data_IF_430642174049
#
_entry.id   IF_430642174049
#
_cell.length_a   1.000
_cell.length_b   1.000
_cell.length_c   1.000
_cell.angle_alpha   90.00
_cell.angle_beta   90.00
_cell.angle_gamma   90.00
#
_symmetry.space_group_name_H-M   'P 1'
#
loop_
_entity.id
_entity.type
_entity.pdbx_description
1 polymer ?
#
# COMPACT_ATOMS: atom_id res chain seq x y z
N UNK A 1 -11.01 4.63 8.45
CA UNK A 1 -11.90 4.63 7.55
C UNK A 1 -11.87 3.06 6.93
N UNK A 2 -10.61 2.90 5.81
CA UNK A 2 -10.54 0.93 5.08
C UNK A 2 -11.81 0.36 6.16
N UNK A 3 -11.61 -0.06 7.34
CA UNK A 3 -11.99 -1.22 7.97
C UNK A 3 -13.42 -0.75 8.18
N UNK A 4 -14.30 0.42 8.36
CA UNK A 4 -15.50 0.86 8.53
C UNK A 4 -16.34 0.62 7.05
N UNK A 5 -15.34 0.75 5.66
CA UNK A 5 -15.84 0.71 4.71
C UNK A 5 -16.25 -0.79 4.26
N UNK A 6 -15.35 -1.40 4.99
CA UNK A 6 -14.97 -3.37 4.43
C UNK A 6 -15.94 -3.64 5.09
N UNK A 7 -16.57 -3.32 6.52
CA UNK A 7 -17.64 -3.94 7.06
C UNK A 7 -18.86 -3.36 6.29
N UNK A 8 -19.40 -2.33 5.93
CA UNK A 8 -20.51 -2.20 5.15
C UNK A 8 -20.44 -2.92 3.80
N UNK A 9 -19.10 -2.93 3.51
CA UNK A 9 -19.09 -3.88 1.84
C UNK A 9 -19.22 -5.23 2.20
N UNK A 10 -18.64 -5.42 3.00
CA UNK A 10 -18.91 -7.23 3.37
C UNK A 10 -20.17 -7.65 4.21
N UNK A 11 -20.60 -6.57 4.39
CA UNK A 11 -21.84 -6.87 5.95
C UNK A 11 -23.28 -7.39 4.95
N UNK A 12 -24.16 -7.93 5.36
CA UNK A 12 -25.64 -8.50 5.01
C UNK A 12 -26.67 -7.47 5.91
N UNK A 13 -26.33 -7.29 6.71
CA UNK A 13 -27.17 -6.41 7.98
C UNK A 13 -26.09 -5.28 8.35
N UNK A 14 -26.59 -4.11 8.45
CA UNK A 14 -26.27 -3.01 8.98
C UNK A 14 -26.80 -2.38 10.30
N UNK A 15 -26.31 -2.12 11.12
CA UNK A 15 -27.41 -1.39 12.10
C UNK A 15 -27.21 -0.03 11.82
N UNK A 16 -28.69 0.94 12.06
CA UNK A 16 -29.08 2.15 11.52
C UNK A 16 -29.49 2.75 12.88
N UNK A 17 -28.83 3.75 13.45
CA UNK A 17 -28.75 5.08 14.33
C UNK A 17 -29.98 5.47 13.94
N UNK A 18 -31.45 6.18 13.84
CA UNK A 18 -32.11 6.62 13.82
C UNK A 18 -32.13 8.20 14.36
N UNK A 19 -31.67 9.12 14.13
CA UNK A 19 -32.23 10.25 15.38
C UNK A 19 -33.72 10.19 15.63
N UNK A 20 -33.41 10.52 17.20
CA UNK A 20 -34.29 10.17 18.08
C UNK A 20 -35.35 8.53 17.94
N UNK A 21 -34.93 7.61 18.00
CA UNK A 21 -35.22 6.71 17.54
C UNK A 21 -34.33 5.39 18.45
N UNK A 22 -35.05 4.00 18.39
CA UNK A 22 -34.08 3.02 18.56
C UNK A 22 -33.21 2.72 17.43
N UNK A 23 -32.34 2.03 17.74
CA UNK A 23 -31.21 1.56 16.92
C UNK A 23 -31.72 0.36 16.07
N UNK A 24 -31.79 -0.02 14.83
CA UNK A 24 -32.23 -0.72 14.37
C UNK A 24 -31.47 -2.05 13.26
N UNK A 25 -31.33 -3.38 12.92
CA UNK A 25 -30.39 -4.17 12.57
C UNK A 25 -31.53 -4.41 11.00
N UNK A 26 -30.61 -4.07 9.94
CA UNK A 26 -31.47 -3.78 8.82
C UNK A 26 -30.50 -4.46 7.54
N UNK A 27 -31.24 -5.45 6.68
CA UNK A 27 -30.76 -6.07 5.41
C UNK A 27 -29.21 -5.31 4.38
N UNK A 28 -28.41 -5.56 4.33
CA UNK A 28 -27.61 -4.38 3.62
C UNK A 28 -26.97 -4.94 2.47
N UNK A 29 -27.53 -4.14 1.09
CA UNK A 29 -26.43 -4.74 -0.17
C UNK A 29 -25.66 -3.13 -0.55
N UNK A 30 -24.71 -2.37 -0.22
CA UNK A 30 -24.39 -0.78 0.01
C UNK A 30 -23.62 -1.28 -0.67
N UNK A 31 -23.30 -0.28 -2.04
CA UNK A 31 -22.32 -0.19 -3.35
C UNK A 31 -21.47 1.31 -3.12
N UNK A 32 -20.02 1.74 -2.70
CA UNK A 32 -19.93 2.79 -2.31
C UNK A 32 -18.97 2.92 -3.92
N UNK A 33 -19.53 4.42 -4.20
CA UNK A 33 -19.06 4.80 -5.23
C UNK A 33 -18.34 6.14 -4.68
N UNK A 34 -16.81 6.68 -4.93
CA UNK A 34 -16.19 7.89 -4.61
C UNK A 34 -15.87 8.47 -5.89
N UNK A 35 -15.98 9.98 -5.68
CA UNK A 35 -15.45 10.87 -6.39
C UNK A 35 -14.91 12.08 -5.95
N UNK A 36 -13.50 12.39 -6.27
CA UNK A 36 -12.43 13.07 -5.78
C UNK A 36 -11.50 13.50 -7.19
N UNK A 37 -10.93 14.99 -6.84
CA UNK A 37 -10.44 15.25 -6.98
C UNK A 37 -8.51 15.76 -6.81
N UNK A 38 -8.85 14.58 -5.51
CA UNK A 38 -7.39 14.27 -5.22
C UNK A 38 -7.40 12.73 -5.09
N UNK A 39 -6.75 12.35 -6.39
CA UNK A 39 -6.41 11.00 -6.90
C UNK A 39 -5.68 10.48 -6.07
N UNK A 40 -4.64 10.70 -5.52
CA UNK A 40 -3.69 10.12 -4.15
C UNK A 40 -3.98 10.31 -3.21
N UNK A 41 -4.96 11.02 -2.64
CA UNK A 41 -5.08 10.93 -1.21
C UNK A 41 -6.39 11.34 -0.64
N UNK A 42 -7.70 10.65 -1.48
CA UNK A 42 -9.09 10.92 -1.09
C UNK A 42 -9.30 9.68 -0.05
N UNK A 43 -8.51 8.70 0.03
CA UNK A 43 -8.66 7.90 0.96
C UNK A 43 -6.95 6.92 1.21
N UNK A 44 -6.81 6.68 2.49
CA UNK A 44 -6.18 5.66 3.09
C UNK A 44 -6.56 3.72 3.22
N UNK A 45 -5.14 3.43 1.82
CA UNK A 45 -5.66 2.11 1.66
C UNK A 45 -4.65 1.32 1.78
N UNK A 46 -4.99 0.04 2.41
CA UNK A 46 -3.79 -1.39 2.61
C UNK A 46 -3.20 -1.51 1.39
N UNK A 47 -2.27 -2.19 0.98
CA UNK A 47 -1.64 -2.73 -0.03
C UNK A 47 -1.76 -3.85 -0.49
N UNK A 48 -2.19 -4.54 0.44
CA UNK A 48 -2.86 -5.65 -0.22
C UNK A 48 -4.59 -5.77 0.10
N UNK A 49 -5.26 -4.48 -0.12
CA UNK A 49 -6.63 -4.83 0.06
C UNK A 49 -7.24 -4.60 -2.07
N UNK A 50 -7.88 -5.56 -1.94
CA UNK A 50 -8.22 -5.94 -2.95
C UNK A 50 -9.95 -5.70 -3.38
N UNK A 51 -10.46 -4.43 -2.68
CA UNK A 51 -11.55 -4.17 -2.55
C UNK A 51 -11.85 -2.52 -3.60
N UNK A 52 -11.07 -2.49 -4.18
CA UNK A 52 -11.22 -0.92 -4.88
C UNK A 52 -10.59 -1.14 -6.23
N UNK A 53 -11.42 -0.03 -6.91
CA UNK A 53 -11.38 -0.14 -8.18
C UNK A 53 -11.03 1.17 -8.21
N UNK A 54 -9.82 1.43 -8.68
CA UNK A 54 -9.76 3.17 -8.49
C UNK A 54 -9.60 3.63 -10.24
N UNK A 55 -9.92 4.50 -10.95
CA UNK A 55 -10.52 5.13 -11.99
C UNK A 55 -10.31 6.39 -12.17
N UNK A 56 -8.89 6.48 -13.00
CA UNK A 56 -9.25 8.49 -13.34
C UNK A 56 -9.46 8.59 -14.15
N UNK A 57 -10.46 9.92 -14.26
CA UNK A 57 -11.56 9.82 -15.84
C UNK A 57 -10.65 11.10 -16.03
N UNK A 58 -10.34 10.79 -17.70
CA UNK A 58 -10.04 12.21 -17.93
C UNK A 58 -10.96 13.77 -18.40
N UNK A 59 -10.64 14.51 -18.33
CA UNK A 59 -11.59 15.64 -18.69
C UNK A 59 -11.41 15.83 -20.05
N UNK A 60 -13.12 16.40 -20.12
CA UNK A 60 -13.75 16.62 -21.42
C UNK A 60 -13.47 17.73 -22.57
N UNK A 61 -12.37 17.48 -23.64
CA UNK A 61 -11.88 18.30 -24.31
C UNK A 61 -13.06 19.07 -24.56
N UNK A 62 -12.01 20.52 -24.40
CA UNK A 62 -12.93 21.52 -24.66
C UNK A 62 -13.54 21.84 -25.92
N UNK A 63 -13.48 21.00 -26.88
CA UNK A 63 -13.85 21.31 -28.19
C UNK A 63 -14.99 20.06 -28.31
N UNK A 64 -15.12 19.62 -27.19
CA UNK A 64 -16.23 18.37 -26.91
C UNK A 64 -17.23 18.96 -25.92
N UNK A 65 -17.29 19.90 -25.13
CA UNK A 65 -17.85 20.36 -24.22
C UNK A 65 -19.31 20.80 -24.99
N UNK A 66 -20.10 20.25 -24.27
CA UNK A 66 -21.79 20.73 -24.81
C UNK A 66 -22.24 21.80 -23.28
N UNK A 67 -23.10 22.57 -23.91
CA UNK A 67 -23.49 23.58 -22.69
C UNK A 67 -24.58 23.08 -21.75
N UNK A 68 -25.42 21.53 -22.38
CA UNK A 68 -26.44 20.80 -21.72
C UNK A 68 -26.12 19.78 -21.79
N UNK A 69 -24.77 19.38 -20.99
CA UNK A 69 -24.37 18.44 -21.01
C UNK A 69 -25.21 17.14 -19.74
N UNK A 70 -25.38 18.29 -18.65
CA UNK A 70 -26.55 17.34 -17.14
C UNK A 70 -27.23 16.98 -17.92
N UNK A 71 -28.32 17.17 -18.75
CA UNK A 71 -29.80 17.13 -19.27
C UNK A 71 -29.47 16.00 -20.30
N UNK A 72 -28.35 16.23 -21.16
CA UNK A 72 -28.27 14.89 -21.55
C UNK A 72 -27.95 13.64 -21.60
N UNK A 73 -27.26 13.92 -19.89
CA UNK A 73 -26.72 12.65 -18.93
C UNK A 73 -27.93 12.20 -18.34
N UNK A 74 -28.65 12.97 -18.03
CA UNK A 74 -30.51 12.72 -17.19
C UNK A 74 -30.91 11.62 -18.51
N UNK A 75 -31.31 12.61 -19.90
CA UNK A 75 -32.14 11.64 -20.98
C UNK A 75 -31.28 10.16 -21.37
N UNK A 76 -29.55 10.16 -20.82
CA UNK A 76 -29.18 8.70 -20.98
C UNK A 76 -29.41 8.05 -19.89
N UNK A 77 -30.04 8.19 -19.34
CA UNK A 77 -30.13 7.28 -18.04
C UNK A 77 -31.21 5.56 -18.33
N UNK A 78 -32.42 6.17 -18.80
CA UNK A 78 -32.93 4.66 -19.47
C UNK A 78 -32.51 4.31 -19.93
N UNK A 79 -31.62 4.43 -21.32
CA UNK A 79 -30.89 3.46 -22.40
C UNK A 79 -29.76 3.42 -21.53
N UNK A 80 -28.86 3.71 -20.55
CA UNK A 80 -27.81 2.95 -19.51
C UNK A 80 -28.52 1.88 -18.82
N UNK A 81 -29.61 2.05 -18.63
CA UNK A 81 -30.66 1.42 -18.00
C UNK A 81 -31.36 -0.21 -18.65
N UNK A 82 -31.63 0.26 -19.71
CA UNK A 82 -31.76 -0.68 -20.83
C UNK A 82 -30.53 -1.54 -21.16
N UNK A 83 -29.60 -1.31 -21.84
CA UNK A 83 -28.19 -1.77 -21.81
C UNK A 83 -27.64 -2.42 -20.65
N UNK A 84 -27.83 -2.11 -19.32
CA UNK A 84 -27.28 -2.91 -18.57
C UNK A 84 -28.46 -4.16 -17.92
N UNK A 85 -29.60 -4.20 -18.41
CA UNK A 85 -30.42 -5.30 -18.11
C UNK A 85 -29.75 -6.34 -19.50
N UNK A 86 -29.35 -5.82 -20.21
CA UNK A 86 -29.50 -6.87 -21.73
C UNK A 86 -27.76 -7.28 -22.11
N UNK A 87 -27.41 -6.37 -21.04
CA UNK A 87 -25.66 -6.90 -20.96
C UNK A 87 -25.16 -7.75 -20.17
N UNK A 88 -25.52 -9.21 -20.50
CA UNK A 88 -25.00 -10.17 -19.66
C UNK A 88 -23.43 -9.88 -19.24
N UNK A 89 -23.52 -10.82 -18.06
CA UNK A 89 -22.16 -11.00 -17.40
C UNK A 89 -21.02 -10.99 -18.32
N UNK A 90 -19.99 -10.07 -18.64
CA UNK A 90 -18.80 -10.47 -19.47
C UNK A 90 -17.58 -11.32 -19.31
N UNK A 91 -17.42 -11.59 -17.71
CA UNK A 91 -16.60 -12.05 -17.50
C UNK A 91 -17.11 -13.79 -16.47
N UNK A 92 -16.63 -14.60 -16.33
CA UNK A 92 -16.75 -15.63 -15.52
C UNK A 92 -16.46 -15.71 -13.86
N UNK A 93 -17.63 -15.80 -13.27
CA UNK A 93 -17.45 -16.29 -12.16
C UNK A 93 -16.14 -17.02 -11.47
N UNK A 94 -15.09 -16.14 -11.19
CA UNK A 94 -13.42 -16.31 -10.77
C UNK A 94 -13.73 -16.73 -9.09
N UNK A 95 -14.10 -16.29 -8.26
CA UNK A 95 -14.27 -16.08 -6.91
C UNK A 95 -15.19 -15.57 -5.79
N UNK A 96 -15.20 -15.02 -5.03
CA UNK A 96 -15.67 -14.29 -4.36
C UNK A 96 -16.05 -12.83 -4.73
N UNK A 97 -15.07 -12.28 -5.34
CA UNK A 97 -14.80 -11.29 -5.29
C UNK A 97 -15.11 -10.98 -7.26
N UNK A 98 -15.85 -11.80 -8.16
CA UNK A 98 -15.96 -12.16 -9.19
C UNK A 98 -15.16 -11.99 -10.09
N UNK A 99 -14.20 -10.90 -10.00
CA UNK A 99 -13.24 -10.03 -10.79
C UNK A 99 -11.89 -10.07 -10.16
N UNK A 100 -10.77 -10.49 -10.65
CA UNK A 100 -9.36 -11.02 -9.99
C UNK A 100 -8.93 -9.75 -10.03
N UNK A 101 -7.86 -9.42 -9.11
CA UNK A 101 -7.23 -8.20 -8.77
C UNK A 101 -6.40 -7.31 -10.43
N UNK A 102 -5.86 -8.48 -10.41
CA UNK A 102 -5.63 -7.74 -12.06
C UNK A 102 -6.51 -7.67 -13.24
N UNK A 103 -7.35 -7.49 -13.39
CA UNK A 103 -8.24 -7.19 -14.27
C UNK A 103 -8.70 -5.41 -13.71
N UNK A 104 -8.36 -5.29 -12.79
CA UNK A 104 -8.81 -3.88 -11.93
C UNK A 104 -7.28 -2.87 -11.77
N UNK A 105 -6.27 -3.87 -10.75
CA UNK A 105 -5.49 -3.01 -10.57
C UNK A 105 -4.72 -2.36 -11.87
N UNK A 106 -4.71 -0.84 -11.65
CA UNK A 106 -4.05 -0.20 -12.30
C UNK A 106 -3.65 1.02 -11.80
N UNK A 107 -2.10 2.10 -12.66
CA UNK A 107 -1.70 2.99 -12.34
C UNK A 107 -2.24 3.68 -11.24
N UNK A 108 -3.71 3.96 -11.07
CA UNK A 108 -4.15 5.02 -10.27
C UNK A 108 -4.63 4.17 -9.50
N UNK A 109 -4.90 2.83 -9.04
CA UNK A 109 -4.55 2.31 -7.49
C UNK A 109 -3.33 2.11 -7.15
N UNK A 110 -2.24 1.89 -7.67
CA UNK A 110 -0.94 1.95 -7.19
C UNK A 110 -0.16 2.97 -6.53
N UNK A 111 -0.57 4.01 -7.46
CA UNK A 111 -0.50 5.72 -6.77
C UNK A 111 -1.06 5.45 -5.25
N UNK A 112 -2.54 5.48 -5.28
CA UNK A 112 -3.04 5.55 -3.86
C UNK A 112 -2.75 4.68 -2.70
N UNK A 113 -2.46 3.60 -3.24
CA UNK A 113 -1.71 2.47 -2.54
C UNK A 113 -0.22 2.89 -1.84
N UNK A 114 0.29 3.74 -2.64
CA UNK A 114 1.86 3.99 -2.53
C UNK A 114 1.77 5.46 -1.68
N UNK A 115 0.90 6.36 -2.20
CA UNK A 115 0.50 7.49 -1.23
C UNK A 115 -0.15 7.11 0.35
N UNK A 116 -0.96 6.28 0.60
CA UNK A 116 -1.29 5.44 1.46
C UNK A 116 -0.35 4.98 2.59
N UNK A 117 0.73 4.45 1.92
CA UNK A 117 1.97 3.99 3.07
C UNK A 117 2.27 5.14 4.23
N UNK A 118 2.61 5.04 5.42
CA UNK A 118 3.22 5.31 6.29
C UNK A 118 4.17 5.75 5.95
N UNK A 119 4.41 7.29 6.29
CA UNK A 119 6.09 8.32 6.22
C UNK A 119 7.46 6.86 6.75
N UNK A 120 6.96 6.15 8.13
CA UNK A 120 8.01 5.08 8.18
C UNK A 120 8.33 4.11 7.25
N UNK A 121 7.28 3.71 7.07
CA UNK A 121 7.00 2.18 5.65
C UNK A 121 8.08 3.18 4.37
N UNK A 122 7.53 4.18 3.80
CA UNK A 122 8.93 4.74 2.87
C UNK A 122 10.07 5.46 3.40
N UNK A 123 10.56 5.60 4.40
CA UNK A 123 11.81 5.99 4.81
C UNK A 123 12.66 4.44 5.01
N UNK A 124 11.54 3.31 5.55
CA UNK A 124 12.23 2.08 5.05
C UNK A 124 12.74 1.51 3.57
N UNK A 125 11.84 1.79 3.29
CA UNK A 125 11.88 1.25 1.54
C UNK A 125 13.05 2.34 0.92
N UNK A 126 13.07 3.87 1.41
CA UNK A 126 14.06 4.29 0.85
C UNK A 126 15.72 4.04 1.18
N UNK A 127 15.51 3.71 2.68
CA UNK A 127 16.99 3.12 3.37
C UNK A 127 17.15 1.82 3.01
N UNK A 128 16.43 0.82 2.73
CA UNK A 128 17.15 -0.23 1.97
C UNK A 128 17.10 -0.48 0.47
N UNK A 129 16.82 0.43 -0.51
CA UNK A 129 17.45 0.86 -1.45
C UNK A 129 18.60 1.52 -1.37
N UNK A 130 18.69 2.38 -0.46
CA UNK A 130 20.10 3.10 -0.69
C UNK A 130 21.41 2.50 -0.23
N UNK A 131 20.95 1.23 0.93
CA UNK A 131 21.76 0.10 1.14
C UNK A 131 22.30 -0.79 0.46
N UNK A 132 21.23 -1.19 -0.49
CA UNK A 132 21.45 -2.50 -2.16
C UNK A 132 22.40 -1.59 -2.63
N UNK A 133 21.83 -0.32 -3.11
CA UNK A 133 22.29 0.56 -4.50
C UNK A 133 23.94 0.51 -4.31
N UNK A 134 23.60 1.51 -2.92
CA UNK A 134 25.30 2.06 -2.29
C UNK A 134 26.46 1.54 -2.36
N UNK A 135 25.61 0.11 -1.99
CA UNK A 135 26.83 -0.80 -1.30
C UNK A 135 27.45 -2.00 -2.21
N UNK A 136 26.65 -2.16 -3.63
CA UNK A 136 26.94 -2.89 -4.54
C UNK A 136 27.10 -4.78 -3.74
N UNK A 137 25.73 -4.76 -2.40
CA UNK A 137 26.10 -5.93 -2.12
C UNK A 137 25.95 -6.69 -2.69
N UNK A 138 25.92 -8.08 -2.92
CA UNK A 138 25.85 -9.58 -4.11
C UNK A 138 24.92 -10.82 -3.48
N UNK A 139 24.55 -10.06 -1.84
CA UNK A 139 23.95 -10.97 -0.81
C UNK A 139 22.45 -10.23 -1.38
N UNK A 140 21.47 -11.82 -1.85
CA UNK A 140 20.34 -11.61 -2.47
C UNK A 140 19.61 -11.21 -1.19
N UNK A 141 19.57 -10.92 -0.01
CA UNK A 141 19.04 -11.05 1.44
C UNK A 141 19.66 -10.36 2.58
N UNK A 142 19.18 -8.93 2.82
CA UNK A 142 19.76 -8.75 4.06
C UNK A 142 19.40 -8.82 5.55
N UNK A 143 19.87 -9.18 6.84
CA UNK A 143 19.27 -9.41 7.74
C UNK A 143 19.60 -8.61 9.11
N UNK A 144 18.63 -7.92 9.53
CA UNK A 144 18.99 -7.29 10.65
C UNK A 144 17.53 -7.22 11.74
N UNK A 145 18.31 -7.12 12.84
CA UNK A 145 16.90 -6.75 14.00
C UNK A 145 16.62 -5.97 14.00
N UNK A 146 15.38 -6.23 14.90
CA UNK A 146 14.49 -4.86 15.18
C UNK A 146 15.22 -3.65 15.27
N UNK A 147 15.95 -3.96 16.58
CA UNK A 147 16.75 -2.66 17.25
C UNK A 147 18.18 -2.25 16.21
N UNK A 148 18.54 -3.15 15.36
CA UNK A 148 19.63 -2.99 14.24
C UNK A 148 18.90 -1.57 12.93
N UNK A 149 17.59 -2.05 12.74
CA UNK A 149 16.13 -1.27 12.13
C UNK A 149 16.60 0.41 12.36
N UNK A 150 15.68 -0.40 13.54
CA UNK A 150 15.54 1.14 15.01
C UNK A 150 16.58 2.47 14.63
N UNK A 151 18.30 1.76 14.49
CA UNK A 151 19.36 2.69 14.74
C UNK A 151 19.25 3.26 13.55
N UNK A 152 19.45 2.67 12.40
CA UNK A 152 19.70 2.95 11.46
C UNK A 152 18.96 4.12 10.98
N UNK A 153 17.61 3.65 10.83
CA UNK A 153 16.25 4.62 10.84
C UNK A 153 16.79 6.39 11.41
N UNK A 154 17.15 5.91 12.56
CA UNK A 154 17.59 7.20 13.68
C UNK A 154 18.88 8.02 12.84
N UNK A 155 19.75 6.97 12.01
CA UNK A 155 20.78 7.80 12.07
C UNK A 155 20.48 7.94 10.00
N UNK A 156 19.94 7.29 9.39
CA UNK A 156 19.60 7.77 7.92
C UNK A 156 18.12 8.87 8.21
N UNK A 157 17.13 8.82 8.72
CA UNK A 157 15.73 10.04 8.27
C UNK A 157 16.22 10.72 9.67
N UNK A 158 16.76 10.50 10.58
CA UNK A 158 16.65 11.75 12.01
C UNK A 158 16.57 10.98 13.19
N UNK A 159 16.67 12.02 14.38
CA UNK A 159 16.69 11.45 15.64
C UNK A 159 15.06 11.88 16.60
N UNK A 160 13.97 12.01 15.17
CA UNK A 160 12.45 12.07 15.45
C UNK A 160 12.33 10.44 15.40
N UNK A 161 12.65 9.24 14.72
CA UNK A 161 12.85 8.16 15.36
C UNK A 161 12.91 6.98 16.32
N UNK A 162 13.55 7.81 17.07
CA UNK A 162 13.95 7.85 19.03
C UNK A 162 12.97 7.47 19.56
N UNK A 163 11.78 8.24 19.67
CA UNK A 163 10.77 8.07 20.16
C UNK A 163 9.63 6.89 19.71
N UNK A 164 9.96 6.44 18.94
CA UNK A 164 9.15 4.93 18.36
C UNK A 164 10.16 3.86 19.14
N UNK A 165 9.32 3.14 19.44
CA UNK A 165 9.64 1.60 20.20
C UNK A 165 10.45 0.71 19.52
N UNK A 166 10.67 0.02 19.68
CA UNK A 166 11.36 -1.90 18.77
C UNK A 166 9.94 -2.07 18.32
N UNK A 167 8.87 -2.74 19.21
CA UNK A 167 7.59 -3.15 18.61
C UNK A 167 7.12 -2.26 17.53
N UNK A 168 7.58 -1.03 17.75
CA UNK A 168 6.84 -0.19 16.33
C UNK A 168 6.92 -0.72 15.18
N UNK A 169 8.49 -0.80 15.11
CA UNK A 169 8.96 -1.26 13.88
C UNK A 169 8.79 -2.72 13.68
N UNK A 170 8.65 -3.12 14.54
CA UNK A 170 8.25 -4.82 14.61
C UNK A 170 6.77 -4.81 13.58
N UNK A 171 5.66 -4.00 14.10
CA UNK A 171 4.44 -4.09 13.31
C UNK A 171 4.40 -3.42 12.13
N UNK A 172 5.41 -2.71 11.82
CA UNK A 172 5.71 -1.68 10.69
C UNK A 172 6.10 -2.80 9.48
N UNK A 173 7.29 -3.47 9.64
CA UNK A 173 7.80 -4.70 9.03
C UNK A 173 6.52 -5.56 9.07
N UNK A 174 6.24 -5.34 9.44
CA UNK A 174 4.70 -7.28 9.56
C UNK A 174 4.35 -6.20 8.84
N UNK A 175 3.33 -5.47 9.01
CA UNK A 175 2.70 -4.74 7.77
C UNK A 175 3.26 -4.78 6.31
N UNK A 176 4.42 -4.45 6.00
CA UNK A 176 5.48 -4.66 5.02
C UNK A 176 5.10 -5.70 4.33
N UNK A 177 5.04 -6.75 5.03
CA UNK A 177 5.27 -8.35 4.56
C UNK A 177 6.60 -9.00 5.00
N UNK A 178 7.29 -8.02 5.66
CA UNK A 178 8.55 -9.15 6.22
C UNK A 178 8.51 -9.94 7.02
N UNK A 179 9.57 -11.25 6.98
CA UNK A 179 10.03 -12.90 7.26
C UNK A 179 10.09 -12.04 8.63
N UNK A 180 10.21 -12.36 9.87
CA UNK A 180 11.12 -12.70 10.97
C UNK A 180 11.26 -14.34 11.12
N UNK A 181 13.02 -14.33 12.07
CA UNK A 181 13.56 -15.67 11.58
C UNK A 181 13.51 -16.05 12.99
N UNK A 182 13.58 -17.55 13.28
CA UNK A 182 13.64 -17.43 14.78
C UNK A 182 15.24 -17.04 15.25
N UNK A 183 14.83 -17.08 16.31
CA UNK A 183 15.96 -16.45 17.35
C UNK A 183 17.35 -17.17 17.00
N UNK A 184 18.37 -16.99 16.59
CA UNK A 184 19.64 -17.43 15.74
C UNK A 184 20.75 -16.97 16.32
N UNK A 185 21.89 -17.58 16.51
CA UNK A 185 23.11 -16.79 15.85
C UNK A 185 23.75 -17.04 14.98
N UNK A 186 23.83 -16.19 14.21
CA UNK A 186 24.18 -15.45 12.60
C UNK A 186 25.64 -14.85 12.25
N UNK A 187 25.98 -14.73 11.44
CA UNK A 187 26.87 -13.71 10.73
C UNK A 187 25.95 -12.41 10.11
N UNK A 188 26.56 -11.02 10.53
CA UNK A 188 24.97 -10.40 10.17
C UNK A 188 26.25 -9.26 9.74
N UNK A 189 25.94 -8.49 8.92
CA UNK A 189 26.37 -7.35 8.55
C UNK A 189 26.07 -5.74 9.76
N UNK A 190 26.80 -4.64 9.61
CA UNK A 190 26.65 -3.40 10.31
C UNK A 190 26.85 -2.82 9.31
N UNK A 191 25.71 -1.56 9.00
CA UNK A 191 25.61 -0.79 7.91
C UNK A 191 26.46 0.97 8.82
N UNK A 192 27.62 1.10 8.54
CA UNK A 192 28.36 2.62 8.42
C UNK A 192 27.93 3.67 7.64
N UNK A 193 28.22 4.74 7.88
CA UNK A 193 27.85 5.90 7.22
C UNK A 193 26.51 6.28 6.46
N UNK A 194 25.70 5.67 7.33
CA UNK A 194 24.08 6.38 7.23
C UNK A 194 23.95 7.86 7.99
N UNK A 195 24.66 8.75 7.33
CA UNK A 195 24.43 10.26 7.57
C UNK A 195 23.90 10.96 6.86
N UNK A 196 22.29 12.06 7.60
CA UNK A 196 22.23 12.94 6.56
C UNK A 196 23.28 13.76 5.56
N UNK A 197 23.78 13.80 4.81
CA UNK A 197 25.15 14.64 3.88
C UNK A 197 26.17 13.31 3.15
N UNK A 198 25.47 12.76 2.82
CA UNK A 198 26.55 11.76 1.46
C UNK A 198 27.62 11.06 2.29
N UNK A 199 27.28 10.60 3.23
CA UNK A 199 28.51 9.68 3.89
C UNK A 199 28.95 8.52 2.74
N UNK A 200 30.06 7.92 2.57
CA UNK A 200 30.40 6.55 1.79
C UNK A 200 29.76 5.36 2.72
N UNK A 201 28.63 4.56 2.48
CA UNK A 201 28.40 3.33 2.77
C UNK A 201 29.42 2.71 3.27
N UNK A 202 29.43 2.04 4.72
CA UNK A 202 30.06 0.49 5.15
C UNK A 202 29.88 -0.18 5.77
N UNK A 203 30.22 -1.19 5.07
CA UNK A 203 29.98 -2.42 5.50
C UNK A 203 30.88 -3.06 6.19
N UNK A 204 30.46 -3.43 7.58
CA UNK A 204 31.77 -4.48 8.63
C UNK A 204 30.99 -5.77 8.51
N UNK A 205 31.63 -6.58 9.03
CA UNK A 205 30.83 -7.96 9.19
C UNK A 205 30.80 -8.27 10.93
N UNK A 206 29.51 -8.17 11.08
CA UNK A 206 29.00 -8.52 12.49
C UNK A 206 28.53 -9.84 12.83
N UNK A 207 30.16 -11.06 13.33
CA UNK A 207 30.29 -12.63 13.66
C UNK A 207 29.34 -12.30 14.68
N UNK A 208 28.51 -14.05 14.77
CA UNK A 208 27.70 -14.57 16.08
C UNK A 208 26.96 -13.37 16.73
N UNK A 209 26.12 -12.66 15.80
CA UNK A 209 25.21 -11.58 16.18
C UNK A 209 23.70 -12.55 16.65
N UNK A 210 23.51 -12.61 17.68
CA UNK A 210 22.50 -13.25 18.14
C UNK A 210 20.93 -12.53 18.46
N UNK A 211 19.74 -12.88 17.72
CA UNK A 211 18.25 -12.38 17.57
C UNK A 211 17.48 -12.56 17.08
N UNK A 212 16.29 -12.06 16.81
CA UNK A 212 15.26 -12.34 16.19
C UNK A 212 15.48 -11.35 14.74
N UNK A 213 16.02 -11.79 12.91
CA UNK A 213 16.18 -11.03 12.56
C UNK A 213 14.93 -11.28 11.34
N UNK A 214 14.98 -10.07 10.83
CA UNK A 214 13.84 -9.55 9.78
C UNK A 214 14.78 -9.69 8.44
N UNK A 215 13.98 -10.57 7.44
CA UNK A 215 14.86 -10.64 6.11
C UNK A 215 14.15 -9.41 5.30
N UNK A 216 15.30 -8.92 4.39
CA UNK A 216 15.26 -7.80 3.39
C UNK A 216 15.39 -8.54 2.23
N UNK A 217 14.51 -8.59 1.46
CA UNK A 217 14.88 -9.48 0.03
C UNK A 217 15.15 -8.15 -1.14
N UNK A 218 16.19 -8.27 -1.55
CA UNK A 218 16.46 -6.88 -2.05
C UNK A 218 15.34 -6.76 -3.52
N UNK A 219 14.87 -7.84 -4.64
CA UNK A 219 13.71 -7.57 -5.06
C UNK A 219 12.45 -6.66 -4.50
N UNK A 220 11.99 -6.36 -3.21
CA UNK A 220 11.16 -5.80 -2.78
C UNK A 220 11.28 -4.18 -2.70
N UNK A 221 12.75 -4.08 -3.09
CA UNK A 221 13.27 -2.64 -2.66
C UNK A 221 13.96 -1.98 -3.83
N UNK A 222 14.23 -2.89 -4.98
CA UNK A 222 15.25 -2.61 -6.05
C UNK A 222 14.77 -3.13 -6.99
N UNK A 223 14.56 -2.35 -8.58
CA UNK A 223 13.74 -2.71 -10.10
C UNK A 223 14.84 -3.47 -10.39
N UNK A 224 14.16 -4.63 -11.66
CA UNK A 224 15.12 -5.46 -11.67
C UNK A 224 16.09 -4.93 -12.68
N UNK A 225 16.36 -3.86 -13.23
CA UNK A 225 17.16 -3.34 -13.68
C UNK A 225 18.39 -3.12 -13.27
N UNK A 226 18.27 -2.32 -12.12
CA UNK A 226 18.93 -1.54 -10.81
C UNK A 226 19.67 -3.54 -10.45
N UNK A 227 18.89 -4.14 -10.18
CA UNK A 227 19.86 -5.00 -9.80
C UNK A 227 20.70 -6.16 -10.79
N UNK A 228 20.64 -6.01 -11.85
CA UNK A 228 21.21 -6.59 -12.87
C UNK A 228 22.35 -5.70 -13.39
N UNK A 229 22.90 -4.56 -12.76
CA UNK A 229 24.04 -3.61 -13.02
C UNK A 229 24.89 -3.67 -11.90
N UNK A 230 24.27 -4.30 -10.33
CA UNK A 230 25.21 -4.76 -9.38
C UNK A 230 26.05 -6.00 -9.59
#
# INVERSE_FOLDING_TARGET
MENILKDFITGFEAVIEKKFGDAEVVPTFCKFLFASNHPDTFMKIGSKSTRFFVNEIRQIPTDKKVGNFEELCFLEIPYLAHFLQKRGIMVEYEDRLWFKPERYENEALKRLQQSSKDNVERNIEDLMETIFLGLQHTQPILSFTSRELMQMMVAYAGKKYEQYTINYFQDVCVRMGMVYTDTRRRNTIEVKGLYNGGGALQVEPKPANQGRFIEFPIWMFCQQEQIREM
#
